data_IF_936726778128
#
_entry.id   IF_936726778128
#
_cell.length_a   1.000
_cell.length_b   1.000
_cell.length_c   1.000
_cell.angle_alpha   90.00
_cell.angle_beta   90.00
_cell.angle_gamma   90.00
#
_symmetry.space_group_name_H-M   'P 1'
#
loop_
_entity.id
_entity.type
_entity.pdbx_description
1 polymer ?
#
# COMPACT_ATOMS: atom_id res chain seq x y z
N UNK A 1 -77.91 -6.19 5.23
CA UNK A 1 -76.91 -4.82 5.91
C UNK A 1 -75.45 -4.56 5.55
N UNK A 2 -75.31 -3.69 5.99
CA UNK A 2 -74.21 -2.97 5.28
C UNK A 2 -72.79 -3.23 5.89
N UNK A 3 -71.25 -3.37 5.27
CA UNK A 3 -69.83 -3.21 5.73
C UNK A 3 -69.31 -3.12 4.48
N UNK A 4 -68.79 -1.67 4.09
CA UNK A 4 -67.71 -1.73 3.99
C UNK A 4 -66.67 -2.22 4.60
N UNK A 5 -65.36 -1.97 4.00
CA UNK A 5 -64.15 -2.27 4.40
C UNK A 5 -63.20 -1.82 3.25
N UNK A 6 -62.92 -0.92 3.57
CA UNK A 6 -61.38 -0.67 2.66
C UNK A 6 -60.20 -0.71 3.24
N UNK A 7 -59.04 -1.37 2.36
CA UNK A 7 -57.73 -1.23 3.10
C UNK A 7 -56.84 -1.29 1.88
N UNK A 8 -55.82 -0.85 1.07
CA UNK A 8 -55.37 0.62 1.38
C UNK A 8 -53.92 -0.33 0.63
N UNK A 9 -53.66 0.15 -0.07
CA UNK A 9 -52.07 0.17 -1.08
C UNK A 9 -50.93 0.43 -0.09
N UNK A 10 -50.42 -0.02 -0.03
CA UNK A 10 -48.70 0.04 0.57
C UNK A 10 -47.63 -0.52 -0.97
N UNK A 11 -47.33 0.95 -1.35
CA UNK A 11 -45.88 0.52 -2.24
C UNK A 11 -45.04 0.02 -1.60
N UNK A 12 -44.59 -0.81 -1.61
CA UNK A 12 -43.06 -1.45 -1.27
C UNK A 12 -41.70 -1.00 -2.41
N UNK A 13 -41.24 -0.11 -2.56
CA UNK A 13 -40.17 0.04 -2.79
C UNK A 13 -39.27 -1.62 -3.39
N UNK A 14 -39.64 -2.08 -3.88
CA UNK A 14 -38.36 -2.66 -4.99
C UNK A 14 -37.22 -2.63 -4.53
N UNK A 15 -36.32 -2.74 -3.61
CA UNK A 15 -35.13 -2.79 -3.41
C UNK A 15 -34.56 -3.75 -4.45
N UNK A 16 -34.31 -3.11 -5.79
CA UNK A 16 -33.38 -3.87 -6.82
C UNK A 16 -31.77 -4.38 -6.37
N UNK A 17 -32.20 -5.27 -6.24
CA UNK A 17 -30.58 -6.24 -5.89
C UNK A 17 -29.69 -5.70 -6.87
N UNK A 18 -28.92 -4.83 -5.87
CA UNK A 18 -27.07 -4.85 -6.66
C UNK A 18 -26.65 -5.58 -5.72
N UNK A 19 -26.31 -7.28 -6.07
CA UNK A 19 -25.44 -7.93 -5.52
C UNK A 19 -24.57 -7.41 -6.78
N UNK A 20 -22.98 -6.45 -5.98
CA UNK A 20 -22.22 -6.09 -6.78
C UNK A 20 -21.23 -7.96 -6.29
N UNK A 21 -21.42 -8.84 -8.06
CA UNK A 21 -20.86 -9.05 -7.88
C UNK A 21 -18.78 -9.36 -7.90
N UNK A 22 -18.69 -9.76 -6.39
CA UNK A 22 -17.37 -9.20 -6.32
C UNK A 22 -16.69 -10.43 -6.87
N UNK A 23 -16.38 -10.50 -8.77
CA UNK A 23 -15.68 -11.38 -9.06
C UNK A 23 -13.72 -11.24 -8.50
N UNK A 24 -13.62 -12.72 -8.32
CA UNK A 24 -12.39 -12.90 -7.74
C UNK A 24 -12.48 -12.31 -5.96
N UNK A 25 -11.93 -13.02 -4.88
CA UNK A 25 -12.11 -12.57 -3.19
C UNK A 25 -11.05 -12.27 -3.12
N UNK A 26 -9.74 -11.71 -4.00
CA UNK A 26 -9.05 -10.53 -3.70
C UNK A 26 -9.54 -8.98 -3.11
N UNK A 27 -8.67 -8.87 -1.94
CA UNK A 27 -9.28 -7.20 -1.46
C UNK A 27 -8.36 -6.39 -2.55
N UNK A 28 -8.78 -5.47 -3.18
CA UNK A 28 -8.21 -4.56 -3.66
C UNK A 28 -6.98 -3.40 -2.96
N UNK A 29 -6.03 -3.19 -2.47
CA UNK A 29 -5.49 -2.88 -1.90
C UNK A 29 -4.81 -2.01 -2.48
N UNK A 30 -4.80 -0.44 -1.97
CA UNK A 30 -4.17 0.56 -2.50
C UNK A 30 -3.43 1.29 -1.66
N UNK A 31 -1.95 1.12 -2.41
CA UNK A 31 -0.89 2.20 -1.62
C UNK A 31 -0.62 3.36 -2.18
N UNK A 32 -0.88 4.81 -1.06
CA UNK A 32 -0.55 5.98 -1.90
C UNK A 32 0.68 6.26 -0.92
N UNK A 33 1.80 6.85 -1.21
CA UNK A 33 3.19 7.34 -0.76
C UNK A 33 2.86 8.73 -0.20
N UNK A 34 3.08 9.21 0.85
CA UNK A 34 3.25 10.59 1.37
C UNK A 34 4.64 11.47 1.84
N UNK A 35 4.92 12.93 1.59
CA UNK A 35 5.53 13.78 1.50
C UNK A 35 6.04 13.63 3.28
N UNK A 36 5.71 13.12 3.56
CA UNK A 36 6.02 13.05 5.29
C UNK A 36 6.48 11.34 5.82
N UNK A 37 6.95 10.76 4.21
CA UNK A 37 7.88 9.57 4.61
C UNK A 37 6.64 8.31 4.87
N UNK A 38 5.28 8.41 4.73
CA UNK A 38 4.20 7.56 5.18
C UNK A 38 3.87 6.79 3.92
N UNK A 39 3.52 5.61 3.95
CA UNK A 39 2.54 4.87 3.44
C UNK A 39 1.67 4.60 3.57
N UNK A 40 -0.04 5.25 3.04
CA UNK A 40 -1.24 4.43 3.54
C UNK A 40 -1.90 3.63 2.38
N UNK A 41 -2.21 2.75 3.49
CA UNK A 41 -2.80 1.49 2.75
C UNK A 41 -4.44 1.38 2.69
N UNK A 42 -5.35 1.30 1.66
CA UNK A 42 -6.45 1.21 1.56
C UNK A 42 -7.00 -0.17 1.21
N UNK A 43 -7.71 -0.33 2.12
CA UNK A 43 -8.53 -1.71 1.77
C UNK A 43 -9.90 -1.64 1.34
N UNK A 44 -10.06 -1.88 0.10
CA UNK A 44 -11.13 -1.61 -0.93
C UNK A 44 -11.37 -0.09 -1.53
N UNK A 45 -10.15 0.49 -1.47
CA UNK A 45 -10.05 1.63 -2.47
C UNK A 45 -10.03 2.99 -1.54
N UNK A 46 -10.42 3.79 -2.05
CA UNK A 46 -9.91 5.54 -1.12
C UNK A 46 -11.33 5.89 -0.64
N UNK A 47 -12.40 4.91 -0.50
CA UNK A 47 -13.22 5.04 0.45
C UNK A 47 -12.99 3.80 1.91
N UNK A 48 -11.89 3.39 1.62
CA UNK A 48 -11.70 3.04 3.53
C UNK A 48 -12.28 3.80 4.35
N UNK A 49 -12.56 3.90 5.35
CA UNK A 49 -12.35 4.73 6.93
C UNK A 49 -11.50 4.63 7.58
N UNK A 50 -10.59 3.28 7.24
CA UNK A 50 -9.51 3.45 8.26
C UNK A 50 -8.80 3.24 7.47
N UNK A 51 -7.96 3.44 6.42
CA UNK A 51 -6.60 2.99 5.86
C UNK A 51 -5.12 2.96 7.03
N UNK A 52 -4.28 1.68 6.84
CA UNK A 52 -3.55 1.55 7.65
C UNK A 52 -2.28 2.40 6.98
N UNK A 53 -1.27 3.13 8.46
CA UNK A 53 -0.21 3.60 7.79
C UNK A 53 0.93 2.57 8.51
N UNK A 54 1.76 2.93 7.27
CA UNK A 54 3.45 2.71 7.73
C UNK A 54 4.46 3.72 7.60
N UNK A 55 5.27 3.76 8.44
CA UNK A 55 5.68 4.99 8.40
C UNK A 55 7.32 3.83 7.85
N UNK A 56 7.68 4.42 6.63
CA UNK A 56 9.02 3.71 5.94
C UNK A 56 10.10 4.25 6.69
N UNK A 57 10.74 5.08 7.15
CA UNK A 57 11.73 5.46 7.58
C UNK A 57 12.75 5.74 7.20
N UNK A 58 12.66 5.83 5.85
CA UNK A 58 13.42 6.40 4.77
C UNK A 58 13.19 7.99 4.21
N UNK A 59 14.75 8.87 3.98
CA UNK A 59 14.40 9.67 3.49
C UNK A 59 13.84 10.27 2.14
N UNK A 60 14.23 9.05 1.26
CA UNK A 60 13.67 8.48 -0.11
C UNK A 60 13.41 7.12 -0.60
N UNK A 61 12.60 7.07 -0.85
CA UNK A 61 12.07 5.77 -1.56
C UNK A 61 11.35 5.73 -2.56
N UNK A 62 10.85 4.02 -3.27
CA UNK A 62 10.37 4.03 -4.22
C UNK A 62 9.24 2.93 -3.72
N UNK A 63 8.64 2.05 -4.60
CA UNK A 63 7.53 1.53 -3.76
C UNK A 63 6.95 0.70 -5.26
N UNK A 64 6.69 -0.65 -4.82
CA UNK A 64 6.20 -1.76 -5.56
C UNK A 64 5.23 -3.04 -5.31
N UNK A 65 4.08 -2.97 -6.06
CA UNK A 65 3.62 -4.09 -5.46
C UNK A 65 3.89 -5.48 -6.31
N UNK A 66 4.15 -6.72 -5.54
CA UNK A 66 4.25 -7.55 -6.28
C UNK A 66 3.25 -8.13 -6.98
N UNK A 67 3.24 -9.17 -8.01
CA UNK A 67 1.78 -9.21 -9.19
C UNK A 67 1.10 -10.11 -8.46
N UNK A 68 0.62 -10.44 -7.23
CA UNK A 68 -0.35 -11.34 -7.26
C UNK A 68 -1.00 -10.06 -5.98
N UNK A 69 -0.44 -9.21 -6.14
CA UNK A 69 -0.82 -8.10 -4.90
C UNK A 69 -0.35 -8.29 -3.33
N UNK A 70 0.30 -9.70 -2.73
CA UNK A 70 -0.23 -9.78 -1.21
C UNK A 70 1.32 -8.83 -1.17
N UNK A 71 2.47 -8.77 -1.40
CA UNK A 71 3.64 -8.03 -0.99
C UNK A 71 4.02 -6.80 -1.50
N UNK A 72 3.81 -5.76 -0.79
CA UNK A 72 4.58 -4.38 -1.21
C UNK A 72 6.22 -4.02 -0.82
N UNK A 73 6.73 -4.34 -2.16
CA UNK A 73 8.34 -3.93 -1.66
C UNK A 73 8.46 -2.37 -1.44
N UNK A 74 9.50 -2.03 -0.62
CA UNK A 74 9.67 -0.77 -0.05
C UNK A 74 11.37 -0.66 -0.40
N UNK A 75 11.92 0.69 -1.20
CA UNK A 75 13.30 0.37 -1.47
C UNK A 75 13.60 1.76 -1.15
N UNK A 76 14.73 1.99 -0.39
CA UNK A 76 15.29 3.74 -0.54
C UNK A 76 16.55 3.63 0.17
N UNK A 77 16.61 5.15 0.53
CA UNK A 77 17.92 5.27 1.76
C UNK A 77 17.86 6.82 2.79
N UNK A 78 18.44 6.45 3.92
CA UNK A 78 19.06 7.12 4.13
C UNK A 78 20.17 7.47 3.88
N UNK A 79 20.74 9.15 4.03
CA UNK A 79 21.68 9.78 4.14
C UNK A 79 22.43 9.86 5.24
N UNK A 80 23.78 9.01 4.93
CA UNK A 80 24.68 9.35 6.70
C UNK A 80 26.25 10.12 5.86
N UNK A 81 25.99 11.39 6.49
CA UNK A 81 27.45 12.41 6.56
C UNK A 81 28.06 11.87 7.79
N UNK A 82 29.33 11.97 7.29
CA UNK A 82 30.36 11.64 8.60
C UNK A 82 31.10 12.98 7.80
N UNK A 83 31.44 13.25 9.28
CA UNK A 83 32.47 14.78 8.83
C UNK A 83 33.54 14.03 9.53
N UNK A 84 34.90 13.99 8.80
CA UNK A 84 36.40 13.07 9.54
C UNK A 84 36.99 14.34 10.06
N UNK A 85 37.88 14.12 11.15
CA UNK A 85 38.69 15.34 11.67
C UNK A 85 39.93 16.20 10.87
N UNK A 86 39.62 15.80 9.56
CA UNK A 86 40.91 16.41 8.79
C UNK A 86 39.94 16.20 7.17
N UNK A 87 39.61 16.73 6.64
CA UNK A 87 39.10 16.29 5.04
C UNK A 87 37.59 16.92 4.35
N UNK A 88 37.38 16.58 3.79
CA UNK A 88 35.94 16.72 3.21
C UNK A 88 34.71 15.74 3.63
N UNK A 89 33.56 16.21 3.67
CA UNK A 89 32.37 15.50 3.55
C UNK A 89 32.62 14.01 2.99
N UNK A 90 32.01 13.29 3.82
CA UNK A 90 31.72 11.47 3.15
C UNK A 90 30.28 11.48 3.24
N UNK A 91 29.99 11.78 2.30
CA UNK A 91 28.13 10.90 2.27
C UNK A 91 28.35 9.65 2.28
N UNK A 92 27.86 8.57 2.65
CA UNK A 92 27.01 7.33 2.05
C UNK A 92 25.39 7.36 2.17
N UNK A 93 25.14 6.46 1.04
CA UNK A 93 23.84 5.99 1.05
C UNK A 93 23.52 4.61 1.72
N UNK A 94 22.94 4.93 2.80
CA UNK A 94 22.46 3.23 4.36
C UNK A 94 20.89 2.67 2.94
N UNK A 95 21.08 2.44 1.80
CA UNK A 95 20.42 1.49 0.94
C UNK A 95 19.47 0.36 1.59
N UNK A 96 18.47 0.28 2.25
CA UNK A 96 17.88 -0.96 2.51
C UNK A 96 16.62 -1.10 1.58
N UNK A 97 16.16 -2.53 1.77
CA UNK A 97 14.52 -2.85 1.04
C UNK A 97 13.91 -3.70 1.75
N UNK A 98 12.50 -3.46 2.29
CA UNK A 98 11.59 -4.13 2.95
C UNK A 98 10.65 -4.72 1.96
N UNK A 99 10.15 -5.32 2.74
CA UNK A 99 8.41 -6.29 2.36
C UNK A 99 7.41 -5.97 3.37
N UNK A 100 6.71 -5.49 2.89
CA UNK A 100 5.25 -5.47 3.66
C UNK A 100 4.28 -6.58 2.90
N UNK A 101 3.76 -6.40 4.20
CA UNK A 101 1.95 -7.72 3.43
C UNK A 101 0.98 -7.04 3.11
N UNK A 102 0.00 -7.15 2.50
CA UNK A 102 -1.12 -6.58 2.29
C UNK A 102 -2.09 -5.82 2.98
N UNK A 103 -1.73 -6.34 4.15
CA UNK A 103 -2.11 -5.42 5.72
C UNK A 103 -1.00 -4.17 6.31
N UNK A 104 -0.24 -4.19 5.71
CA UNK A 104 1.15 -3.35 5.91
C UNK A 104 2.24 -3.83 7.12
N UNK A 105 2.05 -5.14 6.94
CA UNK A 105 2.93 -5.48 8.28
C UNK A 105 4.03 -6.10 7.66
N UNK A 106 5.29 -5.47 8.60
CA UNK A 106 6.78 -5.60 7.99
C UNK A 106 7.30 -7.11 8.38
N UNK A 107 7.53 -7.91 7.05
CA UNK A 107 7.75 -9.32 6.59
C UNK A 107 9.34 -8.98 7.05
N UNK A 108 9.92 -8.80 5.88
CA UNK A 108 11.63 -8.44 5.57
C UNK A 108 11.86 -7.04 5.56
N UNK A 109 12.99 -7.25 6.09
CA UNK A 109 13.70 -5.70 5.98
C UNK A 109 15.25 -6.75 5.89
N UNK A 110 16.21 -5.44 4.88
CA UNK A 110 17.85 -5.85 4.53
C UNK A 110 18.30 -4.79 3.69
N UNK A 111 19.73 -4.78 4.89
CA UNK A 111 20.35 -3.44 4.36
C UNK A 111 21.61 -3.57 3.45
N UNK A 112 21.63 -2.93 2.38
CA UNK A 112 22.02 -3.59 1.06
C UNK A 112 23.66 -2.91 0.85
N UNK A 113 24.76 -3.44 1.15
CA UNK A 113 26.05 -3.24 1.04
C UNK A 113 26.73 -1.95 0.35
N UNK A 114 26.29 -1.86 -0.76
CA UNK A 114 26.37 -0.83 -1.68
C UNK A 114 26.01 0.75 -1.38
N UNK A 115 27.00 1.42 -0.72
CA UNK A 115 26.73 2.85 -0.16
C UNK A 115 27.14 3.70 -1.32
N UNK A 116 27.74 3.71 -2.04
CA UNK A 116 28.16 4.75 -3.01
C UNK A 116 27.08 5.69 -3.67
N UNK A 117 25.64 5.21 -4.16
CA UNK A 117 24.80 5.56 -4.80
C UNK A 117 23.66 5.12 -4.09
N UNK A 118 22.35 5.97 -4.39
CA UNK A 118 21.45 5.63 -3.86
C UNK A 118 20.41 3.98 -4.85
N UNK A 119 19.55 3.69 -4.13
CA UNK A 119 18.80 3.20 -5.28
C UNK A 119 17.72 4.14 -5.84
N UNK A 120 17.92 3.72 -7.02
CA UNK A 120 17.14 4.45 -8.38
C UNK A 120 16.01 3.91 -9.08
N UNK A 121 15.72 2.53 -8.67
CA UNK A 121 14.89 1.53 -9.79
C UNK A 121 14.89 0.56 -8.60
N UNK A 122 13.56 -0.19 -8.70
CA UNK A 122 12.66 -1.00 -7.88
C UNK A 122 12.39 -1.83 -9.16
N UNK A 123 12.21 -3.09 -9.26
CA UNK A 123 11.30 -4.03 -9.96
C UNK A 123 11.24 -5.26 -9.28
N UNK A 124 9.68 -5.90 -9.50
CA UNK A 124 9.23 -7.26 -9.15
C UNK A 124 10.04 -8.29 -10.76
N UNK A 125 10.58 -9.28 -10.29
CA UNK A 125 10.61 -10.19 -11.59
C UNK A 125 9.67 -10.97 -12.15
N UNK A 126 9.15 -11.14 -13.23
CA UNK A 126 8.45 -11.46 -13.88
C UNK A 126 7.78 -13.35 -13.39
N UNK A 127 7.32 -13.39 -12.56
CA UNK A 127 6.97 -14.66 -12.70
C UNK A 127 6.06 -15.29 -13.85
N UNK A 128 6.84 -15.84 -15.13
CA UNK A 128 6.63 -16.04 -16.34
C UNK A 128 6.63 -17.67 -16.55
N UNK A 129 5.24 -17.93 -15.72
CA UNK A 129 4.48 -19.36 -15.42
C UNK A 129 4.18 -19.25 -17.57
N UNK A 130 4.44 -19.66 -18.83
CA UNK A 130 4.11 -19.75 -19.46
C UNK A 130 3.76 -21.02 -19.77
#
# INVERSE_FOLDING_TARGET
>A
STAHQQQQTSNEPRLFGAQRHTSSGHKDILAIDFADNTIKLFNGGLGDPKPREIQVNLESYLVAWSSDGRILAVAGFNIYTSAPSVGYLRCKYLNSIKFYSQEGNLIYEKNLNFTRYPITALTWAHDDRR
#
